data_IF_415590404492
#
_entry.id   IF_415590404492
#
_cell.length_a   1.000
_cell.length_b   1.000
_cell.length_c   1.000
_cell.angle_alpha   90.00
_cell.angle_beta   90.00
_cell.angle_gamma   90.00
#
_symmetry.space_group_name_H-M   'P 1'
#
loop_
_entity.id
_entity.type
_entity.pdbx_description
1 polymer ?
#
# COMPACT_ATOMS: atom_id res chain seq x y z
N UNK A 1 6.01 -81.26 23.53
CA UNK A 1 5.95 -79.85 24.08
C UNK A 1 6.90 -78.57 22.38
N UNK A 2 5.64 -78.30 22.38
CA UNK A 2 5.96 -77.23 20.55
C UNK A 2 6.25 -76.25 21.14
N UNK A 3 6.92 -75.45 20.74
CA UNK A 3 6.75 -73.71 21.29
C UNK A 3 6.55 -73.25 20.00
N UNK A 4 5.45 -72.58 19.98
CA UNK A 4 5.04 -71.82 18.72
C UNK A 4 5.65 -70.31 18.99
N UNK A 5 6.50 -70.23 18.10
CA UNK A 5 7.52 -68.97 18.05
C UNK A 5 6.00 -67.43 17.23
N UNK A 6 5.77 -66.78 17.70
CA UNK A 6 4.76 -65.82 17.15
C UNK A 6 5.61 -64.64 16.46
N UNK A 7 5.67 -64.84 14.96
CA UNK A 7 6.48 -64.12 14.44
C UNK A 7 5.31 -62.26 14.60
N UNK A 8 6.21 -61.31 15.47
CA UNK A 8 5.24 -60.28 15.29
C UNK A 8 5.67 -59.34 14.05
N UNK A 9 4.35 -58.95 13.82
CA UNK A 9 4.23 -58.34 12.19
C UNK A 9 4.51 -56.42 12.79
N UNK A 10 6.04 -56.77 12.25
CA UNK A 10 6.55 -55.32 12.30
C UNK A 10 5.68 -54.23 11.49
N UNK A 11 4.76 -53.75 12.16
CA UNK A 11 4.10 -52.38 11.57
C UNK A 11 5.24 -50.95 11.00
N UNK A 12 5.56 -51.40 9.48
CA UNK A 12 5.99 -50.40 9.12
C UNK A 12 4.99 -49.19 8.97
N UNK A 13 5.79 -48.34 10.09
CA UNK A 13 5.73 -47.10 10.23
C UNK A 13 5.53 -46.36 8.62
N UNK A 14 4.64 -46.31 7.36
CA UNK A 14 4.72 -45.75 6.48
C UNK A 14 4.97 -44.08 6.80
N UNK A 15 6.23 -44.05 6.44
CA UNK A 15 6.24 -42.56 6.38
C UNK A 15 5.46 -41.40 5.93
N UNK A 16 4.50 -40.55 6.79
CA UNK A 16 3.88 -39.53 6.15
C UNK A 16 4.36 -38.72 5.97
N UNK A 17 3.58 -38.29 4.60
CA UNK A 17 4.08 -37.44 3.77
C UNK A 17 2.91 -36.13 3.83
N UNK A 18 3.45 -35.03 4.72
CA UNK A 18 2.64 -33.82 4.39
C UNK A 18 2.24 -33.17 3.61
N UNK A 19 0.90 -32.99 3.02
CA UNK A 19 0.55 -32.17 1.76
C UNK A 19 0.35 -30.91 1.89
N UNK A 20 0.51 -29.65 1.78
CA UNK A 20 0.63 -28.31 1.95
C UNK A 20 0.24 -27.62 0.67
N UNK A 21 -1.26 -27.09 0.62
CA UNK A 21 -1.60 -25.83 -0.19
C UNK A 21 -1.28 -24.61 0.49
N UNK A 22 -0.70 -23.45 -0.09
CA UNK A 22 -0.47 -22.05 0.02
C UNK A 22 -1.03 -21.47 -0.68
N UNK A 23 -2.69 -20.46 -0.95
CA UNK A 23 -3.03 -19.68 -1.43
C UNK A 23 -2.25 -18.47 -1.20
N UNK A 24 -1.77 -17.19 -1.93
CA UNK A 24 -1.75 -16.08 -1.83
C UNK A 24 -2.01 -14.98 -2.84
N UNK A 25 -2.51 -13.94 -2.20
CA UNK A 25 -2.74 -12.53 -2.69
C UNK A 25 -1.91 -11.67 -2.97
N UNK A 26 -1.61 -11.02 -3.66
CA UNK A 26 -0.71 -9.67 -3.84
C UNK A 26 -1.38 -8.44 -4.27
N UNK A 27 -1.29 -7.34 -3.37
CA UNK A 27 -1.16 -6.08 -4.38
C UNK A 27 -2.76 -5.81 -4.34
N UNK A 28 -3.66 -6.20 -3.93
CA UNK A 28 -5.08 -6.18 -4.25
C UNK A 28 -5.24 -4.86 -4.34
N UNK A 29 -4.87 -3.59 -4.29
CA UNK A 29 -5.40 -2.36 -4.17
C UNK A 29 -6.67 -1.69 -4.21
N UNK A 30 -7.75 -2.58 -3.51
CA UNK A 30 -8.64 -2.25 -3.80
C UNK A 30 -9.59 -2.40 -5.27
N UNK A 31 -9.03 -2.82 -5.57
CA UNK A 31 -9.51 -3.63 -7.10
C UNK A 31 -10.64 -4.44 -7.18
N UNK A 32 -12.03 -4.40 -5.95
CA UNK A 32 -13.04 -5.06 -5.73
C UNK A 32 -13.97 -4.96 -7.14
N UNK A 33 -13.22 -4.70 -8.44
CA UNK A 33 -13.88 -5.00 -9.45
C UNK A 33 -13.44 -6.46 -9.88
N UNK A 34 -12.44 -6.90 -9.53
CA UNK A 34 -11.28 -8.38 -9.30
C UNK A 34 -12.17 -9.22 -8.65
N UNK A 35 -12.91 -8.80 -7.48
CA UNK A 35 -12.74 -9.37 -6.05
C UNK A 35 -13.81 -10.81 -6.69
N UNK A 36 -15.55 -10.77 -6.94
CA UNK A 36 -16.05 -11.86 -7.39
C UNK A 36 -15.06 -12.92 -8.23
N UNK A 37 -14.04 -12.61 -8.89
CA UNK A 37 -13.56 -13.72 -9.93
C UNK A 37 -12.77 -14.25 -8.72
N UNK A 38 -11.72 -13.49 -8.25
CA UNK A 38 -10.63 -13.97 -7.11
C UNK A 38 -11.23 -15.16 -6.30
N UNK A 39 -12.72 -14.55 -5.67
CA UNK A 39 -12.95 -14.99 -5.13
C UNK A 39 -13.82 -17.00 -4.98
N UNK A 40 -14.00 -16.81 -6.39
CA UNK A 40 -14.33 -17.65 -7.64
C UNK A 40 -13.36 -19.03 -7.32
N UNK A 41 -12.08 -18.25 -7.75
CA UNK A 41 -10.53 -18.89 -7.58
C UNK A 41 -10.19 -19.54 -6.23
N UNK A 42 -10.39 -18.53 -5.33
CA UNK A 42 -10.17 -18.91 -4.14
C UNK A 42 -11.31 -20.41 -3.29
N UNK A 43 -12.15 -20.54 -3.70
CA UNK A 43 -13.47 -21.14 -3.34
C UNK A 43 -12.97 -22.84 -4.32
N UNK A 44 -12.61 -23.01 -5.55
CA UNK A 44 -12.21 -23.74 -6.39
C UNK A 44 -10.85 -24.60 -5.92
N UNK A 45 -9.75 -23.55 -5.45
CA UNK A 45 -8.91 -24.51 -5.47
C UNK A 45 -8.51 -24.42 -3.35
N UNK A 46 -9.83 -24.00 -2.95
CA UNK A 46 -9.65 -24.87 -1.76
C UNK A 46 -10.49 -26.25 -1.48
N UNK A 47 -11.11 -26.88 -2.80
CA UNK A 47 -11.54 -28.08 -2.44
C UNK A 47 -10.00 -28.88 -3.10
N UNK A 48 -9.78 -29.29 -1.74
CA UNK A 48 -8.53 -29.86 -1.51
C UNK A 48 -8.48 -30.69 -0.61
N UNK A 49 -7.53 -31.87 -0.40
CA UNK A 49 -7.23 -33.36 0.55
C UNK A 49 -6.10 -32.33 1.48
N UNK A 50 -5.36 -31.68 0.66
CA UNK A 50 -3.56 -30.83 1.69
C UNK A 50 -4.29 -29.97 2.53
N UNK A 51 -3.55 -29.76 3.62
CA UNK A 51 -3.39 -28.78 4.76
C UNK A 51 -3.34 -27.48 3.82
N UNK A 52 -4.48 -26.26 3.90
CA UNK A 52 -4.81 -25.69 3.32
C UNK A 52 -4.36 -24.04 3.93
N UNK A 53 -3.63 -23.83 3.89
CA UNK A 53 -2.76 -22.13 3.87
C UNK A 53 -2.97 -20.96 3.13
N UNK A 54 -4.11 -20.15 4.24
CA UNK A 54 -4.55 -18.42 2.48
C UNK A 54 -3.97 -17.34 3.24
N UNK A 55 -2.81 -16.66 1.86
CA UNK A 55 -2.27 -15.79 2.68
C UNK A 55 -2.27 -14.16 1.85
N UNK A 56 -2.11 -13.22 2.70
CA UNK A 56 -2.72 -12.22 1.92
C UNK A 56 -0.87 -11.27 1.80
N UNK A 57 -0.15 -10.58 0.93
CA UNK A 57 0.93 -10.08 0.80
C UNK A 57 1.31 -8.65 1.26
N UNK A 58 -0.18 -8.19 1.76
CA UNK A 58 -0.26 -6.71 1.71
C UNK A 58 -0.60 -5.90 0.78
N UNK A 59 -0.73 -4.44 0.78
CA UNK A 59 -0.90 -3.12 -0.31
C UNK A 59 -2.73 -3.76 -0.54
N UNK A 60 -3.33 -4.54 -0.19
CA UNK A 60 -4.32 -4.72 0.03
C UNK A 60 -5.36 -3.73 -0.27
N UNK A 61 -4.99 -2.83 0.54
CA UNK A 61 -6.14 -1.39 0.77
C UNK A 61 -5.60 -0.44 -0.19
N UNK A 62 -6.44 0.11 -0.71
CA UNK A 62 -5.59 1.67 -1.10
C UNK A 62 -7.24 2.45 -1.10
N UNK A 63 -7.20 4.04 -0.59
CA UNK A 63 -7.69 5.07 -0.31
C UNK A 63 -8.53 5.96 -1.93
N UNK A 64 -8.63 5.04 -2.84
CA UNK A 64 -8.94 5.16 -4.28
C UNK A 64 -10.35 4.43 -4.22
N UNK A 65 -10.44 3.71 -4.02
CA UNK A 65 -11.76 3.13 -3.64
C UNK A 65 -12.80 3.36 -2.67
N UNK A 66 -13.47 4.37 -2.85
CA UNK A 66 -14.50 5.16 -2.19
C UNK A 66 -14.85 4.13 -1.11
N UNK A 67 -15.20 3.19 -0.88
CA UNK A 67 -15.28 2.36 0.21
C UNK A 67 -14.21 2.26 1.13
N UNK A 68 -13.42 1.47 0.52
CA UNK A 68 -11.64 1.95 1.51
C UNK A 68 -11.47 2.77 1.56
N UNK A 69 -11.78 4.25 1.79
CA UNK A 69 -11.86 5.26 2.12
C UNK A 69 -12.71 5.78 3.24
N UNK A 70 -13.96 5.55 2.68
CA UNK A 70 -15.03 5.90 3.69
C UNK A 70 -14.61 4.90 4.84
N UNK A 71 -14.04 3.74 4.85
CA UNK A 71 -13.77 2.94 6.13
C UNK A 71 -12.43 2.84 6.76
N UNK A 72 -11.67 3.50 6.12
CA UNK A 72 -10.30 3.58 6.37
C UNK A 72 -9.81 1.75 6.54
N UNK A 73 -10.01 1.47 4.88
CA UNK A 73 -9.41 -0.15 4.52
C UNK A 73 -10.16 -1.47 5.80
N UNK A 74 -11.32 -1.17 6.69
CA UNK A 74 -11.90 -2.07 7.24
C UNK A 74 -12.65 -2.67 6.27
N UNK A 75 -13.34 -2.52 5.36
CA UNK A 75 -14.32 -3.12 4.32
C UNK A 75 -13.35 -4.43 3.81
N UNK A 76 -11.99 -4.46 3.27
CA UNK A 76 -11.14 -4.76 2.53
C UNK A 76 -10.70 -5.72 4.08
N UNK A 77 -10.13 -5.87 5.47
CA UNK A 77 -10.60 -6.33 6.07
C UNK A 77 -11.99 -7.36 6.03
N UNK A 78 -12.59 -7.52 5.97
CA UNK A 78 -14.12 -7.44 5.93
C UNK A 78 -14.38 -8.99 4.66
N UNK A 79 -13.56 -8.09 3.36
CA UNK A 79 -13.40 -9.02 1.99
C UNK A 79 -12.35 -10.25 2.64
N UNK A 80 -11.24 -9.99 3.19
CA UNK A 80 -10.32 -10.90 3.44
C UNK A 80 -10.73 -12.03 4.49
N UNK A 81 -11.72 -11.73 5.28
CA UNK A 81 -12.39 -12.65 6.31
C UNK A 81 -13.10 -13.78 5.56
N UNK A 82 -13.91 -13.19 4.55
CA UNK A 82 -14.50 -13.81 3.51
C UNK A 82 -14.20 -14.83 2.43
N UNK A 83 -12.39 -14.82 2.21
CA UNK A 83 -12.02 -15.22 1.57
C UNK A 83 -11.63 -16.23 2.27
N UNK A 84 -11.71 -15.97 3.64
CA UNK A 84 -10.77 -17.19 4.37
C UNK A 84 -9.41 -17.28 4.98
N UNK A 85 -8.54 -16.02 4.64
CA UNK A 85 -7.58 -15.91 4.88
C UNK A 85 -6.72 -16.02 6.50
N UNK A 86 -5.94 -17.18 6.14
CA UNK A 86 -5.28 -17.07 7.89
C UNK A 86 -4.13 -16.28 8.34
N UNK A 87 -3.43 -15.80 7.56
CA UNK A 87 -2.31 -14.62 7.95
C UNK A 87 -1.98 -13.62 6.75
N UNK A 88 -1.82 -12.62 7.13
CA UNK A 88 -1.78 -11.47 6.25
C UNK A 88 -0.19 -10.60 6.52
N UNK A 89 1.09 -9.95 5.78
CA UNK A 89 1.32 -8.84 5.97
C UNK A 89 0.54 -7.59 5.60
N UNK A 90 1.50 -6.81 5.74
CA UNK A 90 1.40 -5.51 5.65
C UNK A 90 1.66 -4.87 4.19
N UNK A 91 1.26 -3.91 3.38
CA UNK A 91 2.29 -3.27 2.57
C UNK A 91 2.55 -1.69 2.78
N UNK A 92 2.94 -1.40 1.96
CA UNK A 92 3.21 0.22 2.07
C UNK A 92 2.07 0.99 1.77
N UNK A 93 1.01 0.41 1.54
CA UNK A 93 -0.43 0.96 1.09
C UNK A 93 -1.00 1.08 3.20
N UNK A 94 -0.52 0.07 3.91
CA UNK A 94 -1.72 -0.04 4.82
C UNK A 94 -0.29 0.89 6.36
N UNK A 95 0.66 0.41 5.82
CA UNK A 95 1.95 1.28 7.03
C UNK A 95 1.88 2.56 6.62
N UNK A 96 1.79 3.48 5.40
CA UNK A 96 2.34 4.76 5.03
C UNK A 96 0.98 5.49 4.37
N UNK A 97 -0.28 4.55 3.46
CA UNK A 97 -1.26 5.02 2.91
C UNK A 97 -2.33 5.60 4.27
N UNK A 98 -2.72 4.72 5.26
CA UNK A 98 -3.71 4.46 6.26
C UNK A 98 -2.81 6.08 7.31
N UNK A 99 -2.96 6.68 8.03
CA UNK A 99 -2.66 7.19 9.81
C UNK A 99 -2.21 6.16 10.33
N UNK A 100 -1.33 6.47 11.79
CA UNK A 100 -1.19 5.81 12.38
C UNK A 100 -2.58 4.76 13.12
N UNK A 101 -3.24 6.21 13.77
CA UNK A 101 -4.67 5.53 14.26
C UNK A 101 -5.76 4.60 13.02
N UNK A 102 -5.81 4.60 12.23
CA UNK A 102 -6.43 4.21 11.20
C UNK A 102 -5.79 2.65 10.92
N UNK A 103 -4.13 2.54 10.82
CA UNK A 103 -4.08 1.18 10.87
C UNK A 103 -4.01 0.68 12.14
N UNK A 104 -3.74 1.35 13.14
CA UNK A 104 -3.90 0.42 14.74
C UNK A 104 -5.14 0.03 14.85
N UNK A 105 -6.51 0.77 14.47
CA UNK A 105 -7.92 -0.30 14.44
C UNK A 105 -8.23 -0.52 13.20
N UNK A 106 -7.22 -1.35 12.01
CA UNK A 106 -7.51 -1.65 10.74
C UNK A 106 -8.09 -3.46 11.22
N UNK A 107 -7.56 -3.86 12.12
CA UNK A 107 -7.46 -5.01 12.23
C UNK A 107 -7.95 -5.73 13.31
N UNK A 108 -8.98 -5.07 13.76
CA UNK A 108 -9.83 -5.25 15.20
C UNK A 108 -10.95 -6.17 14.98
N UNK A 109 -11.09 -6.24 13.24
CA UNK A 109 -12.34 -7.05 13.06
C UNK A 109 -11.85 -8.50 12.06
N UNK A 110 -10.47 -8.32 11.85
CA UNK A 110 -9.59 -9.75 11.83
C UNK A 110 -10.13 -10.85 11.99
N UNK A 111 -10.24 -12.15 11.47
CA UNK A 111 -10.56 -13.19 11.59
C UNK A 111 -9.22 -13.92 11.34
N UNK A 112 -8.21 -13.38 10.89
CA UNK A 112 -6.50 -13.91 10.26
C UNK A 112 -5.48 -13.06 11.50
N UNK A 113 -4.48 -13.82 11.44
CA UNK A 113 -3.21 -13.11 11.78
C UNK A 113 -2.38 -12.36 11.25
N UNK A 114 -2.58 -10.94 11.43
CA UNK A 114 -1.32 -10.62 10.94
C UNK A 114 0.02 -10.42 11.45
N UNK A 115 1.18 -10.51 10.50
CA UNK A 115 2.57 -11.04 10.94
C UNK A 115 3.33 -9.36 10.05
N UNK A 116 4.25 -8.53 11.12
CA UNK A 116 5.13 -8.21 10.56
C UNK A 116 6.31 -8.27 11.24
N UNK A 117 6.92 -8.26 10.90
CA UNK A 117 9.15 -8.48 11.79
C UNK A 117 9.49 -7.00 12.26
N UNK A 118 9.49 -6.22 11.04
CA UNK A 118 10.29 -4.86 10.85
C UNK A 118 8.98 -3.59 10.87
N UNK A 119 7.94 -3.86 11.53
CA UNK A 119 7.52 -2.65 11.82
C UNK A 119 7.49 -2.48 13.10
N UNK A 120 7.71 -1.36 13.72
CA UNK A 120 7.54 -1.17 15.16
C UNK A 120 7.10 0.56 15.47
N UNK A 121 6.35 0.27 16.80
CA UNK A 121 5.59 1.19 17.44
C UNK A 121 6.22 1.50 18.94
N UNK A 122 7.14 3.04 18.43
CA UNK A 122 7.77 2.86 19.75
C UNK A 122 9.26 2.30 20.15
N UNK A 123 9.61 1.54 19.26
CA UNK A 123 10.66 0.60 19.59
C UNK A 123 9.91 -1.10 19.77
N UNK A 124 8.43 -1.18 19.94
CA UNK A 124 8.09 -2.02 20.58
C UNK A 124 7.12 -2.60 19.39
N UNK A 125 6.64 -4.41 19.50
CA UNK A 125 5.47 -4.56 18.37
C UNK A 125 4.61 -4.21 18.76
N UNK A 126 4.02 -3.96 16.91
CA UNK A 126 2.37 -3.32 17.37
C UNK A 126 1.53 -4.65 18.08
N UNK A 127 0.67 -3.73 18.81
CA UNK A 127 -0.05 -5.09 19.45
C UNK A 127 -1.47 -5.89 18.48
N UNK A 128 -1.23 -5.23 17.18
CA UNK A 128 -2.22 -6.06 16.07
C UNK A 128 -1.63 -6.99 15.28
N UNK A 129 -0.17 -7.07 15.54
CA UNK A 129 0.64 -7.94 14.43
C UNK A 129 1.91 -8.87 15.52
N UNK A 130 1.73 -9.63 14.99
CA UNK A 130 3.03 -10.57 15.87
C UNK A 130 4.26 -10.28 14.69
N UNK A 131 5.39 -10.46 15.53
CA UNK A 131 6.69 -10.51 14.74
C UNK A 131 7.28 -11.76 13.74
N UNK A 132 6.60 -12.79 14.30
CA UNK A 132 6.81 -14.15 13.72
C UNK A 132 5.56 -15.13 14.01
N UNK A 133 5.55 -15.97 13.24
CA UNK A 133 4.45 -17.34 13.58
C UNK A 133 5.32 -18.48 13.15
N UNK A 134 4.75 -19.75 14.28
CA UNK A 134 5.06 -21.02 14.12
C UNK A 134 3.64 -21.99 13.72
N UNK A 135 3.49 -22.00 12.35
CA UNK A 135 2.07 -22.53 12.01
C UNK A 135 2.57 -24.32 12.20
N UNK A 136 1.54 -24.75 13.13
CA UNK A 136 1.86 -26.36 12.84
C UNK A 136 0.83 -27.30 12.32
N UNK A 137 0.81 -27.75 11.65
CA UNK A 137 -0.28 -28.74 10.26
C UNK A 137 -0.59 -30.23 11.36
N UNK A 138 -1.66 -30.12 10.58
CA UNK A 138 -2.54 -31.59 11.31
C UNK A 138 -1.22 -32.80 11.24
N UNK A 139 -0.73 -32.92 10.56
CA UNK A 139 0.84 -34.08 10.35
C UNK A 139 1.77 -33.62 10.87
N UNK A 140 2.24 -32.81 11.82
CA UNK A 140 2.68 -32.39 12.29
C UNK A 140 4.01 -31.60 12.22
N UNK A 141 3.95 -30.63 11.18
CA UNK A 141 4.89 -30.23 10.54
C UNK A 141 4.96 -28.60 10.80
N UNK A 142 6.37 -28.05 11.29
CA UNK A 142 6.28 -26.74 11.86
C UNK A 142 6.54 -25.79 10.72
N UNK A 143 5.95 -25.19 10.32
CA UNK A 143 5.90 -24.24 9.54
C UNK A 143 6.58 -22.43 9.92
N UNK A 144 7.26 -21.97 9.81
CA UNK A 144 7.78 -20.57 10.42
C UNK A 144 7.36 -19.65 9.26
N UNK A 145 6.25 -19.05 9.61
CA UNK A 145 6.11 -17.54 9.10
C UNK A 145 6.56 -16.36 9.13
N UNK A 146 7.44 -15.56 8.56
CA UNK A 146 8.28 -14.31 8.89
C UNK A 146 7.69 -13.50 7.68
N UNK A 147 7.61 -12.34 8.45
CA UNK A 147 7.12 -10.92 7.21
C UNK A 147 7.34 -9.73 7.41
N UNK A 148 8.00 -9.10 6.16
CA UNK A 148 8.18 -7.74 6.32
C UNK A 148 8.33 -6.75 5.06
N UNK A 149 8.03 -5.57 5.84
CA UNK A 149 7.30 -4.66 4.51
C UNK A 149 8.51 -3.26 4.46
N UNK A 150 8.50 -3.15 2.67
CA UNK A 150 9.64 -2.57 2.37
C UNK A 150 9.71 -0.58 3.21
N UNK A 151 11.12 -0.64 3.17
CA UNK A 151 11.63 0.33 4.40
C UNK A 151 11.63 1.66 4.09
N UNK A 152 10.96 2.15 3.71
CA UNK A 152 10.43 3.81 3.47
C UNK A 152 10.62 4.91 4.43
N UNK A 153 12.00 4.65 5.03
CA UNK A 153 12.53 5.43 6.66
C UNK A 153 11.80 6.55 6.68
N UNK A 154 12.28 7.66 5.62
CA UNK A 154 11.66 9.08 5.91
C UNK A 154 10.10 9.30 5.56
N UNK A 155 9.50 7.84 5.03
CA UNK A 155 7.93 7.83 5.27
C UNK A 155 7.29 7.17 6.24
N UNK A 156 7.90 6.25 6.84
CA UNK A 156 7.28 5.40 7.73
C UNK A 156 7.49 6.44 9.59
N UNK A 157 8.23 7.62 9.48
CA UNK A 157 8.70 7.90 10.71
C UNK A 157 7.86 8.80 10.64
N UNK A 158 7.61 9.77 9.92
CA UNK A 158 6.24 10.73 10.11
C UNK A 158 5.04 10.45 10.26
N UNK A 159 5.00 9.33 9.63
CA UNK A 159 3.70 8.49 10.00
C UNK A 159 3.40 7.75 11.84
N UNK A 160 4.47 8.27 12.67
CA UNK A 160 4.63 8.09 13.57
C UNK A 160 5.20 6.01 13.92
N UNK A 161 5.63 5.36 12.68
CA UNK A 161 6.12 4.14 12.39
C UNK A 161 7.68 4.20 12.69
N UNK A 162 8.17 3.38 13.15
CA UNK A 162 9.57 3.18 13.38
C UNK A 162 9.71 1.65 11.99
N UNK A 163 10.55 2.11 11.16
CA UNK A 163 10.66 0.55 10.15
C UNK A 163 12.29 0.23 10.36
N UNK A 164 12.46 -0.66 10.43
CA UNK A 164 13.80 -1.53 10.60
C UNK A 164 14.28 -2.03 9.36
N UNK A 165 15.46 -2.27 9.23
CA UNK A 165 16.61 -2.98 8.29
C UNK A 165 15.82 -4.35 8.21
N UNK A 166 15.07 -4.47 6.71
CA UNK A 166 14.97 -5.65 6.54
C UNK A 166 15.75 -6.99 6.78
N UNK A 167 16.60 -6.91 5.88
CA UNK A 167 17.85 -8.35 6.30
C UNK A 167 18.76 -8.55 7.45
N UNK A 168 18.78 -7.42 8.50
CA UNK A 168 19.32 -7.66 9.72
C UNK A 168 18.04 -8.25 10.54
N UNK A 169 17.02 -7.55 10.18
CA UNK A 169 16.04 -7.99 11.02
C UNK A 169 15.66 -9.88 10.61
N UNK A 170 15.67 -10.11 9.21
CA UNK A 170 15.27 -11.71 8.94
C UNK A 170 16.43 -12.62 9.52
N UNK A 171 17.58 -11.97 9.68
CA UNK A 171 19.34 -12.64 10.07
C UNK A 171 18.98 -12.59 11.77
N UNK A 172 17.88 -11.91 12.83
CA UNK A 172 17.44 -12.06 13.83
C UNK A 172 16.61 -12.99 14.02
N UNK A 173 15.49 -13.07 13.04
CA UNK A 173 14.34 -13.69 13.20
C UNK A 173 14.69 -15.51 12.51
N UNK A 174 15.88 -15.80 11.87
CA UNK A 174 16.05 -16.89 11.34
C UNK A 174 17.55 -17.48 12.86
N UNK A 175 17.53 -16.66 13.55
CA UNK A 175 18.40 -17.43 15.00
C UNK A 175 17.98 -17.55 16.19
N UNK A 176 16.48 -17.53 16.17
CA UNK A 176 15.40 -17.46 16.91
C UNK A 176 15.46 -19.04 17.40
N UNK A 177 15.04 -19.93 18.50
CA UNK A 177 15.01 -21.20 18.54
C UNK A 177 13.58 -21.90 17.41
N UNK A 178 12.66 -21.32 17.70
CA UNK A 178 11.00 -21.43 17.40
C UNK A 178 11.27 -21.67 15.77
N UNK A 179 11.95 -20.71 15.16
CA UNK A 179 12.32 -20.53 13.84
C UNK A 179 13.80 -21.56 13.35
N UNK A 180 14.37 -21.38 13.89
CA UNK A 180 15.70 -22.42 13.41
C UNK A 180 15.17 -23.68 13.53
N UNK A 181 14.21 -24.15 14.22
CA UNK A 181 14.06 -25.54 14.42
C UNK A 181 12.32 -26.02 13.92
N UNK A 182 11.98 -25.27 13.13
CA UNK A 182 11.32 -25.50 12.18
C UNK A 182 11.23 -25.97 10.51
N UNK A 183 10.76 -27.18 10.38
CA UNK A 183 11.06 -27.95 9.33
C UNK A 183 10.81 -26.89 8.01
N UNK A 184 10.09 -25.53 7.94
CA UNK A 184 9.70 -25.35 6.75
C UNK A 184 9.99 -23.91 7.10
N UNK A 185 11.06 -22.54 6.39
CA UNK A 185 10.68 -21.31 6.53
C UNK A 185 10.29 -20.72 5.41
N UNK A 186 8.88 -19.86 5.67
CA UNK A 186 8.05 -19.04 4.09
C UNK A 186 8.56 -18.01 4.98
N UNK A 187 9.02 -16.72 4.12
CA UNK A 187 8.87 -15.11 3.97
C UNK A 187 7.85 -14.40 3.15
N UNK A 188 7.43 -14.16 3.89
CA UNK A 188 6.03 -13.53 3.20
C UNK A 188 6.65 -11.57 3.01
N UNK A 189 7.08 -11.37 1.51
CA UNK A 189 7.76 -10.50 1.55
C UNK A 189 6.73 -8.97 0.83
N UNK A 190 6.58 -8.05 1.55
CA UNK A 190 6.51 -7.04 0.89
C UNK A 190 7.63 -6.13 0.68
N UNK A 191 8.80 -6.77 -0.03
CA UNK A 191 9.94 -5.69 0.16
C UNK A 191 10.71 -5.68 -1.46
N UNK A 192 9.63 -6.42 -2.26
CA UNK A 192 10.07 -6.37 -3.60
C UNK A 192 10.94 -7.45 -4.53
N UNK A 193 11.17 -7.72 -5.93
CA UNK A 193 11.80 -8.76 -6.38
C UNK A 193 13.51 -8.74 -5.52
N UNK A 194 14.16 -7.69 -5.85
CA UNK A 194 15.24 -7.38 -5.14
C UNK A 194 15.96 -7.99 -4.17
N UNK A 195 14.79 -7.46 -2.90
CA UNK A 195 14.90 -8.75 -2.05
C UNK A 195 14.81 -9.77 -1.75
N UNK A 196 13.57 -10.37 -2.83
CA UNK A 196 13.45 -11.75 -2.37
C UNK A 196 14.61 -12.00 -2.74
N UNK A 197 15.27 -12.34 -4.36
CA UNK A 197 16.01 -12.44 -4.92
C UNK A 197 17.63 -12.25 -3.49
N UNK A 198 18.04 -11.50 -2.98
CA UNK A 198 18.58 -11.44 -2.09
C UNK A 198 18.61 -12.37 -0.89
N UNK A 199 17.48 -12.80 -0.47
CA UNK A 199 16.87 -13.43 0.45
C UNK A 199 16.83 -14.92 0.60
N UNK A 200 17.40 -14.81 -1.01
CA UNK A 200 17.62 -16.24 -1.94
C UNK A 200 18.79 -16.70 -1.99
N UNK A 201 19.66 -15.16 -1.99
CA UNK A 201 21.14 -15.90 -2.05
C UNK A 201 21.67 -15.77 -0.93
N UNK A 202 21.25 -15.27 -0.22
CA UNK A 202 21.92 -14.96 1.53
C UNK A 202 21.65 -16.26 2.72
N UNK A 203 20.47 -16.71 3.03
CA UNK A 203 19.75 -17.32 3.66
C UNK A 203 18.98 -18.20 3.12
N UNK A 204 20.25 -19.54 2.90
CA UNK A 204 19.64 -21.30 2.49
C UNK A 204 18.86 -21.47 3.60
N UNK A 205 18.04 -21.53 4.94
CA UNK A 205 17.58 -21.44 5.69
C UNK A 205 15.82 -21.09 5.05
N UNK A 206 16.34 -20.27 4.04
CA UNK A 206 14.98 -19.87 3.86
C UNK A 206 14.68 -20.97 2.91
N UNK A 207 12.93 -21.89 2.66
CA UNK A 207 12.65 -22.61 1.82
C UNK A 207 11.46 -21.89 0.84
N UNK A 208 11.16 -20.71 1.45
CA UNK A 208 10.19 -19.53 0.11
C UNK A 208 9.35 -18.70 0.36
N UNK A 209 9.83 -17.52 -0.24
CA UNK A 209 9.87 -16.13 -0.38
C UNK A 209 8.66 -16.18 -1.13
N UNK A 210 7.59 -15.69 -0.86
CA UNK A 210 6.29 -15.37 -1.18
C UNK A 210 6.58 -13.88 -1.32
N UNK A 211 6.80 -13.09 -2.86
CA UNK A 211 6.95 -11.83 -3.00
C UNK A 211 5.81 -10.86 -3.65
N UNK A 212 5.94 -9.98 -3.00
CA UNK A 212 5.12 -8.49 -3.32
C UNK A 212 5.57 -7.42 -3.90
N UNK A 213 4.74 -6.14 -3.76
CA UNK A 213 5.63 -4.49 -4.18
C UNK A 213 6.00 -4.60 -5.25
N UNK A 214 6.59 -5.03 -5.72
CA UNK A 214 7.04 -4.50 -7.56
C UNK A 214 6.30 -5.26 -8.68
N UNK A 215 5.06 -5.94 -7.72
CA UNK A 215 3.80 -6.37 -9.11
C UNK A 215 4.43 -7.30 -9.94
N UNK A 216 5.34 -8.06 -9.70
CA UNK A 216 5.86 -8.75 -10.82
C UNK A 216 4.67 -10.37 -10.82
N UNK A 217 5.29 -10.97 -11.75
CA UNK A 217 4.69 -12.27 -12.24
C UNK A 217 5.82 -13.32 -12.66
N UNK A 218 5.50 -14.71 -11.44
CA UNK A 218 5.80 -15.95 -11.56
C UNK A 218 4.97 -16.97 -11.79
N UNK A 219 4.62 -17.11 -13.30
CA UNK A 219 3.98 -18.57 -13.59
C UNK A 219 4.23 -19.31 -12.94
N UNK A 220 5.03 -20.01 -12.99
CA UNK A 220 5.53 -21.28 -12.37
C UNK A 220 6.71 -21.14 -11.33
N UNK A 221 6.74 -19.89 -10.88
CA UNK A 221 7.68 -20.09 -9.96
C UNK A 221 9.02 -19.61 -10.13
N UNK A 222 9.98 -19.41 -8.97
CA UNK A 222 11.74 -19.05 -9.74
C UNK A 222 12.20 -19.61 -8.65
N UNK A 223 13.51 -20.68 -9.07
CA UNK A 223 14.27 -21.16 -7.75
C UNK A 223 15.35 -20.59 -7.84
N UNK A 224 16.02 -19.85 -6.73
CA UNK A 224 17.15 -19.14 -6.76
C UNK A 224 18.20 -20.16 -5.75
N UNK A 225 19.43 -20.60 -5.61
CA UNK A 225 19.43 -21.77 -5.27
C UNK A 225 19.10 -22.57 -5.06
N UNK A 226 18.53 -22.78 -3.20
CA UNK A 226 18.00 -24.09 -3.21
C UNK A 226 16.54 -23.25 -2.24
N UNK A 227 16.28 -22.06 -2.42
CA UNK A 227 14.89 -21.24 -2.41
C UNK A 227 14.27 -21.04 -3.27
N UNK A 228 12.46 -21.72 -3.30
CA UNK A 228 11.52 -20.94 -3.80
C UNK A 228 11.08 -19.66 -4.15
N UNK A 229 10.68 -18.38 -5.17
CA UNK A 229 10.44 -17.82 -5.47
C UNK A 229 8.84 -17.72 -5.51
N UNK A 230 7.74 -17.05 -5.65
CA UNK A 230 7.10 -17.14 -5.61
C UNK A 230 6.26 -15.76 -5.68
N UNK A 231 5.48 -15.19 -6.79
CA UNK A 231 4.84 -13.81 -7.04
C UNK A 231 3.85 -13.99 -8.36
N UNK A 232 2.49 -13.21 -7.90
CA UNK A 232 0.79 -12.93 -8.69
C UNK A 232 0.69 -11.70 -8.73
N UNK A 233 1.64 -10.96 -9.79
CA UNK A 233 0.84 -9.51 -9.51
C UNK A 233 0.28 -8.93 -8.92
N UNK A 234 -0.87 -8.19 -9.37
CA UNK A 234 -1.71 -7.81 -8.72
C UNK A 234 -3.20 -7.60 -9.06
N UNK A 235 -3.64 -6.64 -8.14
CA UNK A 235 -5.29 -6.46 -8.32
C UNK A 235 -6.02 -7.60 -8.66
N UNK A 236 -5.46 -8.50 -7.96
CA UNK A 236 -6.37 -9.81 -7.79
C UNK A 236 -6.65 -10.55 -9.67
N UNK A 237 -5.65 -9.93 -10.40
CA UNK A 237 -5.23 -10.59 -12.14
C UNK A 237 -4.97 -12.06 -11.62
N UNK A 238 -4.28 -12.19 -10.94
CA UNK A 238 -3.88 -13.64 -10.22
C UNK A 238 -3.77 -14.20 -9.17
N UNK A 239 -4.16 -15.62 -9.02
CA UNK A 239 -4.08 -16.38 -7.39
C UNK A 239 -2.79 -17.03 -7.77
N UNK A 240 -2.14 -16.74 -6.58
CA UNK A 240 -0.88 -17.33 -6.37
C UNK A 240 -0.93 -19.20 -5.43
N UNK A 241 -0.91 -20.32 -6.06
CA UNK A 241 -0.69 -21.05 -6.02
C UNK A 241 0.32 -22.18 -5.03
N UNK A 242 0.31 -22.77 -4.20
CA UNK A 242 1.70 -23.27 -3.80
C UNK A 242 1.25 -24.28 -3.25
N UNK A 243 1.93 -25.67 -3.72
CA UNK A 243 1.89 -26.90 -3.78
C UNK A 243 2.85 -27.27 -3.32
N UNK A 244 3.36 -27.69 -1.56
CA UNK A 244 4.33 -28.13 -0.81
C UNK A 244 4.45 -29.76 -0.01
N UNK A 245 5.11 -30.39 -0.58
CA UNK A 245 5.03 -31.88 0.19
C UNK A 245 6.24 -32.02 0.76
N UNK A 246 6.28 -32.54 2.52
CA UNK A 246 7.39 -32.70 3.25
C UNK A 246 7.39 -33.66 3.91
N UNK A 247 8.67 -34.46 4.05
CA UNK A 247 8.58 -35.49 4.22
C UNK A 247 9.81 -36.06 5.24
N UNK A 248 9.38 -36.13 6.86
CA UNK A 248 10.79 -36.02 8.03
C UNK A 248 10.98 -34.27 8.24
N UNK A 249 10.55 -33.61 8.21
CA UNK A 249 10.69 -32.57 8.26
C UNK A 249 11.17 -31.83 7.16
N UNK A 250 11.39 -32.10 6.14
CA UNK A 250 12.46 -31.40 4.29
C UNK A 250 10.98 -31.13 3.88
N UNK A 251 11.53 -30.66 3.02
CA UNK A 251 10.56 -30.27 1.63
C UNK A 251 11.41 -31.09 0.54
N UNK A 252 10.23 -31.68 -0.13
CA UNK A 252 10.37 -33.03 -1.32
C UNK A 252 10.16 -32.42 -2.26
N UNK A 253 9.30 -31.39 -2.60
CA UNK A 253 8.79 -30.96 -3.74
C UNK A 253 7.92 -29.67 -3.48
N UNK A 254 8.27 -28.73 -4.62
CA UNK A 254 7.52 -27.58 -4.34
C UNK A 254 7.00 -27.57 -6.01
N UNK A 255 5.58 -27.28 -6.27
CA UNK A 255 4.98 -27.00 -7.43
C UNK A 255 4.17 -25.29 -6.97
N UNK A 256 4.45 -24.45 -7.91
CA UNK A 256 4.06 -22.95 -8.14
C UNK A 256 3.50 -22.83 -9.59
N UNK A 257 2.30 -22.24 -8.70
CA UNK A 257 1.28 -21.87 -10.17
C UNK A 257 0.63 -20.44 -9.97
N UNK A 258 0.85 -19.32 -11.01
CA UNK A 258 -0.06 -17.94 -10.82
C UNK A 258 -1.07 -18.41 -12.33
N UNK A 259 -1.96 -18.66 -10.92
CA UNK A 259 -3.67 -18.73 -11.59
C UNK A 259 -4.22 -17.36 -12.17
N UNK A 260 -4.44 -17.22 -13.55
CA UNK A 260 -4.90 -16.15 -13.86
C UNK A 260 -6.77 -16.18 -13.64
N UNK A 261 -7.32 -15.19 -13.00
CA UNK A 261 -8.24 -15.13 -12.51
C UNK A 261 -9.45 -14.73 -13.56
N UNK A 262 -9.18 -14.28 -14.26
CA UNK A 262 -9.75 -14.08 -15.75
C UNK A 262 -10.71 -15.51 -16.02
N UNK A 263 -9.39 -16.66 -15.89
CA UNK A 263 -10.34 -17.97 -15.94
C UNK A 263 -11.52 -18.22 -15.35
N UNK A 264 -12.10 -17.66 -14.14
CA UNK A 264 -13.30 -17.55 -13.56
C UNK A 264 -14.31 -16.72 -13.42
N UNK A 265 -14.02 -15.29 -14.63
CA UNK A 265 -15.09 -14.55 -15.48
C UNK A 265 -16.21 -15.27 -15.87
N UNK A 266 -17.85 -15.22 -15.20
CA UNK A 266 -18.46 -15.84 -16.28
C UNK A 266 -19.31 -14.75 -17.16
N UNK A 267 -19.69 -15.47 -17.78
CA UNK A 267 -20.02 -14.72 -19.28
C UNK A 267 -21.17 -14.19 -18.85
N UNK A 268 -21.76 -12.74 -18.70
CA UNK A 268 -23.28 -11.94 -18.07
C UNK A 268 -23.48 -11.85 -17.00
N UNK A 269 -22.41 -12.06 -16.21
CA UNK A 269 -22.57 -11.96 -14.41
C UNK A 269 -23.43 -10.94 -14.08
N UNK A 270 -24.79 -10.32 -14.03
CA UNK A 270 -25.05 -9.56 -13.63
C UNK A 270 -24.94 -9.15 -11.98
N UNK A 271 -24.45 -10.10 -11.35
CA UNK A 271 -24.38 -10.54 -10.03
C UNK A 271 -23.07 -9.33 -9.77
N UNK A 272 -22.09 -10.05 -10.08
CA UNK A 272 -20.35 -9.27 -10.58
C UNK A 272 -20.74 -7.99 -10.67
N UNK A 273 -21.31 -7.40 -11.66
CA UNK A 273 -21.74 -6.30 -11.84
C UNK A 273 -22.41 -5.47 -11.05
N UNK A 274 -23.57 -5.95 -10.24
CA UNK A 274 -24.18 -5.43 -9.08
C UNK A 274 -23.62 -5.64 -7.84
N UNK A 275 -22.49 -6.40 -7.31
CA UNK A 275 -21.91 -6.45 -6.40
C UNK A 275 -20.74 -4.85 -7.06
N UNK A 276 -20.01 -5.16 -7.62
CA UNK A 276 -18.96 -4.11 -8.21
C UNK A 276 -19.81 -2.76 -7.81
N UNK A 277 -20.91 -2.31 -8.33
CA UNK A 277 -21.17 -0.91 -8.29
C UNK A 277 -21.87 -0.68 -6.95
N UNK A 278 -22.63 -1.80 -5.82
CA UNK A 278 -22.78 -1.64 -4.67
C UNK A 278 -21.71 -1.01 -3.65
N UNK A 279 -20.28 -2.40 -3.94
CA UNK A 279 -19.49 -1.50 -3.27
C UNK A 279 -19.19 0.56 -3.52
N UNK A 280 -18.86 0.55 -4.51
CA UNK A 280 -18.84 2.04 -4.99
C UNK A 280 -19.75 2.93 -4.33
N UNK A 281 -21.01 2.70 -4.76
CA UNK A 281 -22.43 3.13 -4.13
C UNK A 281 -22.37 3.45 -2.67
N UNK A 282 -21.95 2.64 -1.93
CA UNK A 282 -22.17 2.90 -0.86
C UNK A 282 -21.01 3.52 0.36
N UNK A 283 -19.79 3.00 -0.77
CA UNK A 283 -18.39 3.73 -0.77
C UNK A 283 -18.87 5.75 -0.77
N UNK A 284 -19.49 5.74 -2.05
CA UNK A 284 -20.20 7.47 -1.84
C UNK A 284 -21.24 7.80 -1.17
N UNK A 285 -21.62 7.01 -0.89
CA UNK A 285 -22.82 6.97 0.48
C UNK A 285 -22.15 7.44 1.86
N UNK A 286 -21.63 6.21 1.91
CA UNK A 286 -20.79 6.50 3.22
C UNK A 286 -19.94 7.82 3.40
N UNK A 287 -19.34 8.32 2.27
CA UNK A 287 -18.22 9.76 2.21
C UNK A 287 -19.46 11.02 1.78
N UNK A 288 -20.68 10.98 1.35
CA UNK A 288 -21.10 12.35 1.09
C UNK A 288 -22.02 12.23 2.11
N UNK A 289 -21.74 11.62 3.07
CA UNK A 289 -23.13 11.86 4.69
C UNK A 289 -21.82 12.74 5.54
N UNK A 290 -20.69 12.65 5.26
CA UNK A 290 -19.61 13.51 5.91
C UNK A 290 -19.36 15.04 5.44
N UNK A 291 -20.68 15.67 4.96
CA UNK A 291 -20.85 16.82 5.24
C UNK A 291 -19.12 17.83 5.60
N UNK A 292 -18.66 18.79 4.45
CA UNK A 292 -17.49 19.50 4.70
C UNK A 292 -18.00 21.35 5.08
N UNK A 293 -18.67 20.84 3.95
CA UNK A 293 -19.04 22.87 3.97
C UNK A 293 -19.55 22.92 2.83
N UNK A 294 -20.57 24.43 3.36
CA UNK A 294 -21.03 24.90 1.96
C UNK A 294 -20.61 26.15 1.57
N UNK A 295 -20.46 26.10 0.29
CA UNK A 295 -19.86 27.60 -0.65
C UNK A 295 -21.07 28.37 -1.06
N UNK A 296 -22.12 28.23 -0.82
CA UNK A 296 -22.87 28.92 -1.15
C UNK A 296 -23.81 29.08 -2.83
N UNK A 297 -22.49 28.78 -3.87
CA UNK A 297 -22.40 28.64 -4.99
C UNK A 297 -20.93 27.48 -5.60
N UNK A 298 -21.21 27.30 -7.00
CA UNK A 298 -20.54 26.40 -7.43
C UNK A 298 -19.41 26.78 -7.96
N UNK A 299 -17.94 26.46 -7.76
CA UNK A 299 -16.66 27.30 -8.36
C UNK A 299 -16.09 26.66 -9.47
N UNK A 300 -15.44 27.92 -10.11
CA UNK A 300 -15.19 27.76 -11.40
C UNK A 300 -13.78 26.65 -11.26
N UNK A 301 -12.94 26.42 -12.22
CA UNK A 301 -11.81 25.67 -12.28
C UNK A 301 -11.05 26.98 -11.56
N UNK A 302 -10.62 27.74 -11.28
CA UNK A 302 -9.56 28.46 -11.45
C UNK A 302 -9.64 28.79 -9.60
N UNK A 303 -11.18 28.82 -9.50
CA UNK A 303 -11.32 29.51 -7.94
C UNK A 303 -11.49 28.08 -7.37
N UNK A 304 -11.68 27.06 -8.23
CA UNK A 304 -11.22 26.03 -7.34
C UNK A 304 -9.76 25.43 -6.95
N UNK A 305 -9.13 26.30 -8.05
CA UNK A 305 -7.38 25.66 -8.01
C UNK A 305 -6.97 26.99 -6.33
N UNK A 306 -8.04 28.01 -6.69
CA UNK A 306 -7.21 28.90 -5.79
C UNK A 306 -7.63 28.78 -3.98
N UNK A 307 -8.86 27.83 -3.93
CA UNK A 307 -8.96 27.09 -2.92
C UNK A 307 -8.25 26.43 -2.68
N UNK A 308 -7.96 25.72 -3.16
CA UNK A 308 -6.72 24.40 -3.02
C UNK A 308 -5.36 25.04 -2.70
N UNK A 309 -5.49 25.81 -3.27
CA UNK A 309 -3.74 26.53 -3.08
C UNK A 309 -3.73 27.15 -1.62
N UNK A 310 -5.33 28.14 -1.14
CA UNK A 310 -5.19 28.75 0.02
C UNK A 310 -5.02 27.59 1.24
N UNK A 311 -6.12 26.45 1.28
CA UNK A 311 -5.85 25.53 1.96
C UNK A 311 -4.63 25.14 2.46
N UNK A 312 -4.42 24.42 1.33
CA UNK A 312 -2.77 24.02 1.64
C UNK A 312 -1.85 24.63 2.14
N UNK A 313 -1.66 26.53 1.85
CA UNK A 313 -1.10 27.26 2.72
C UNK A 313 -0.83 26.99 4.20
N UNK A 314 -2.31 27.01 4.42
CA UNK A 314 -3.03 27.52 5.53
C UNK A 314 -2.67 26.48 6.39
N UNK A 315 -3.55 25.40 6.25
CA UNK A 315 -3.30 24.25 6.91
C UNK A 315 -1.41 23.26 7.40
N UNK A 316 -1.19 23.87 5.99
CA UNK A 316 0.40 23.21 6.52
C UNK A 316 1.80 24.21 7.19
N UNK A 317 0.54 25.72 7.21
CA UNK A 317 1.52 27.10 7.95
C UNK A 317 3.19 26.99 7.14
N UNK A 318 2.37 27.16 5.63
CA UNK A 318 3.34 27.51 5.05
C UNK A 318 3.27 28.96 3.92
N UNK A 319 4.34 29.62 3.94
CA UNK A 319 4.19 31.06 3.09
C UNK A 319 4.20 30.70 2.20
N UNK A 320 3.97 29.92 1.03
CA UNK A 320 4.11 29.54 -0.47
C UNK A 320 3.60 28.53 -0.95
N UNK A 321 2.82 28.03 -1.75
CA UNK A 321 2.48 26.87 -2.46
C UNK A 321 3.12 26.40 -3.89
N UNK A 322 3.49 25.42 -4.20
CA UNK A 322 3.29 25.25 -5.97
C UNK A 322 2.67 23.75 -5.67
N UNK A 323 1.48 23.82 -6.74
CA UNK A 323 0.99 22.41 -7.31
C UNK A 323 0.73 22.62 -8.71
N UNK A 324 0.13 21.60 -9.04
CA UNK A 324 -0.45 21.37 -10.52
C UNK A 324 -1.82 20.94 -10.52
N UNK A 325 -2.34 21.89 -11.69
CA UNK A 325 -3.80 21.75 -12.27
C UNK A 325 -4.70 19.88 -12.61
N UNK A 326 -3.26 19.01 -12.55
CA UNK A 326 -3.57 17.54 -13.16
C UNK A 326 -4.07 17.26 -11.50
N UNK A 327 -3.56 17.54 -10.09
CA UNK A 327 -4.16 17.23 -9.27
C UNK A 327 -5.34 17.60 -8.89
N UNK A 328 -6.36 18.47 -9.50
CA UNK A 328 -7.60 18.97 -9.36
C UNK A 328 -8.05 17.92 -10.87
N UNK A 329 -9.14 17.24 -10.67
CA UNK A 329 -10.06 16.13 -11.50
C UNK A 329 -11.00 17.40 -11.61
N UNK A 330 -12.03 17.64 -10.70
CA UNK A 330 -13.54 18.20 -10.52
C UNK A 330 -13.31 19.16 -9.79
N UNK A 331 -14.35 20.71 -10.30
CA UNK A 331 -14.91 21.54 -9.61
C UNK A 331 -15.56 20.88 -8.73
N UNK A 332 -15.69 22.18 -7.26
CA UNK A 332 -16.21 22.14 -6.24
C UNK A 332 -17.72 22.71 -6.58
N UNK A 333 -19.00 21.99 -5.67
CA UNK A 333 -20.16 22.80 -5.72
C UNK A 333 -20.91 23.57 -4.45
N UNK A 334 -21.53 23.63 -4.84
CA UNK A 334 -22.37 24.70 -3.46
C UNK A 334 -22.69 23.81 -1.91
N UNK A 335 -22.35 22.74 -1.78
CA UNK A 335 -22.58 21.55 -0.90
C UNK A 335 -21.46 21.02 -1.20
N UNK A 336 -20.14 21.02 -0.13
CA UNK A 336 -19.06 19.78 -0.17
C UNK A 336 -19.09 18.90 1.11
N UNK A 337 -19.20 17.47 0.40
CA UNK A 337 -18.90 16.43 1.13
C UNK A 337 -17.77 15.83 1.04
N UNK A 338 -17.12 15.06 1.84
CA UNK A 338 -16.22 14.27 1.23
C UNK A 338 -16.14 13.32 0.07
N UNK A 339 -17.04 12.64 -0.29
CA UNK A 339 -17.43 12.15 -1.74
C UNK A 339 -17.00 13.53 -2.88
N UNK A 340 -17.32 14.90 -2.75
CA UNK A 340 -17.12 15.36 -3.55
C UNK A 340 -15.61 15.96 -3.53
N UNK A 341 -14.62 16.06 -2.43
CA UNK A 341 -13.43 16.22 -2.20
C UNK A 341 -12.78 14.95 -3.12
N UNK A 342 -13.17 13.58 -2.20
CA UNK A 342 -12.40 12.28 -3.11
C UNK A 342 -12.54 12.26 -5.04
N UNK A 343 -13.64 12.60 -5.31
CA UNK A 343 -13.90 12.84 -6.51
C UNK A 343 -12.85 14.29 -6.78
N UNK A 344 -13.17 15.09 -6.28
CA UNK A 344 -11.92 16.39 -7.27
C UNK A 344 -10.71 16.53 -6.74
N UNK A 345 -10.59 15.64 -5.99
CA UNK A 345 -8.79 15.26 -5.42
C UNK A 345 -8.54 13.83 -5.08
N UNK A 346 -8.62 12.93 -5.60
CA UNK A 346 -8.29 11.78 -5.60
C UNK A 346 -7.25 10.95 -5.38
N UNK A 347 -6.25 11.42 -5.41
CA UNK A 347 -4.79 11.70 -5.44
C UNK A 347 -4.57 10.93 -3.91
N UNK A 348 -3.76 10.41 -3.84
CA UNK A 348 -2.86 9.47 -2.41
C UNK A 348 -1.59 10.18 -2.47
N UNK A 349 -1.46 11.68 -2.57
CA UNK A 349 -0.40 12.04 -1.83
C UNK A 349 -0.53 13.34 -0.71
N UNK A 350 0.29 13.51 -0.36
CA UNK A 350 0.62 14.31 0.99
C UNK A 350 1.52 15.35 0.57
N UNK A 351 1.88 16.35 1.46
CA UNK A 351 2.60 17.48 1.46
C UNK A 351 4.11 16.85 1.82
N UNK A 352 4.76 18.04 0.73
CA UNK A 352 6.37 17.94 1.22
C UNK A 352 6.54 19.96 1.48
N UNK A 353 7.23 20.08 2.69
CA UNK A 353 7.84 21.43 2.99
C UNK A 353 9.15 21.48 3.39
N UNK A 354 9.51 22.72 2.26
CA UNK A 354 11.09 23.22 1.96
C UNK A 354 11.28 24.42 2.96
N UNK A 355 11.94 24.26 3.66
CA UNK A 355 12.67 26.21 3.58
C UNK A 355 13.60 26.34 2.46
N UNK A 356 13.42 27.21 1.87
CA UNK A 356 14.37 27.91 0.78
C UNK A 356 14.58 29.61 0.76
N UNK A 357 15.97 29.93 0.57
CA UNK A 357 16.20 31.55 0.41
C UNK A 357 15.58 31.57 -1.04
N UNK A 358 14.90 32.75 -0.87
CA UNK A 358 15.12 33.34 -2.22
C UNK A 358 15.87 33.15 -3.84
N UNK A 359 16.97 33.13 -3.50
CA UNK A 359 17.60 32.33 -4.44
C UNK A 359 17.53 30.58 -4.77
N UNK A 360 17.43 30.32 -3.61
CA UNK A 360 16.74 28.43 -3.95
C UNK A 360 15.33 28.43 -4.87
N UNK A 361 14.64 29.30 -4.37
CA UNK A 361 13.47 29.65 -4.50
C UNK A 361 13.03 29.72 -6.28
N UNK A 362 14.16 30.83 -6.70
CA UNK A 362 14.18 31.14 -7.85
C UNK A 362 14.74 30.11 -8.62
N UNK A 363 15.70 29.68 -8.08
CA UNK A 363 16.02 28.24 -8.72
C UNK A 363 15.13 26.95 -9.45
N UNK A 364 14.50 26.74 -8.24
CA UNK A 364 13.51 25.76 -8.39
C UNK A 364 12.02 26.21 -9.36
N UNK A 365 11.87 27.53 -9.34
CA UNK A 365 10.84 28.06 -9.96
C UNK A 365 11.63 28.17 -11.76
N UNK A 366 12.33 28.33 -12.17
CA UNK A 366 13.24 28.32 -13.30
C UNK A 366 13.75 27.02 -13.49
N UNK A 367 13.36 25.70 -12.86
CA UNK A 367 13.43 24.62 -13.13
C UNK A 367 12.42 24.28 -13.70
N UNK A 368 10.62 24.51 -12.76
CA UNK A 368 10.05 23.94 -13.31
C UNK A 368 9.27 24.45 -14.19
N UNK A 369 9.27 25.95 -14.18
CA UNK A 369 8.37 26.27 -15.18
C UNK A 369 9.46 26.21 -16.44
N UNK A 370 10.39 26.21 -16.62
CA UNK A 370 11.25 25.35 -17.82
C UNK A 370 10.92 24.50 -18.46
N UNK A 371 10.59 23.60 -17.17
CA UNK A 371 9.96 22.11 -17.41
C UNK A 371 8.28 22.08 -17.94
N UNK A 372 7.21 23.35 -17.31
CA UNK A 372 6.56 23.01 -17.23
C UNK A 372 5.45 22.20 -18.73
N UNK A 373 6.05 23.23 -19.68
CA UNK A 373 5.11 22.80 -21.12
C UNK A 373 5.95 21.58 -21.55
N UNK A 374 6.61 20.69 -20.95
CA UNK A 374 7.14 19.68 -20.94
C UNK A 374 6.20 18.35 -20.65
N UNK A 375 6.09 19.21 -19.57
CA UNK A 375 5.10 17.98 -18.64
C UNK A 375 4.45 17.91 -18.51
N UNK A 376 2.95 19.51 -18.92
CA UNK A 376 1.86 19.41 -18.99
C UNK A 376 1.08 18.47 -19.68
N UNK A 377 1.24 17.98 -20.59
CA UNK A 377 0.53 16.80 -21.34
C UNK A 377 1.39 15.45 -20.85
N UNK A 378 2.19 15.38 -20.10
CA UNK A 378 3.07 14.18 -19.76
C UNK A 378 1.85 13.28 -19.07
N UNK A 379 1.60 12.19 -19.68
CA UNK A 379 0.87 11.05 -18.44
C UNK A 379 1.62 10.90 -17.59
N UNK A 380 1.27 10.52 -16.30
CA UNK A 380 1.68 10.79 -14.74
C UNK A 380 1.30 9.11 -14.37
N UNK A 381 1.64 8.64 -13.55
CA UNK A 381 1.91 7.01 -13.22
C UNK A 381 2.45 6.98 -11.74
N UNK A 382 1.78 6.01 -11.41
CA UNK A 382 2.40 5.97 -9.51
C UNK A 382 2.21 7.10 -9.11
N UNK A 383 3.21 6.46 -7.86
CA UNK A 383 3.03 7.58 -6.37
C UNK A 383 1.97 8.05 -5.90
N UNK A 384 0.97 7.31 -6.15
CA UNK A 384 -0.35 7.69 -5.42
C UNK A 384 -1.60 8.90 -6.73
N UNK A 385 -0.82 9.13 -7.90
CA UNK A 385 -1.15 9.82 -8.67
C UNK A 385 -2.52 9.07 -9.01
N UNK A 386 -3.69 9.87 -9.23
CA UNK A 386 -4.80 9.18 -10.32
C UNK A 386 -5.42 9.92 -11.37
N UNK A 387 -4.90 10.90 -11.45
CA UNK A 387 -5.20 11.86 -13.01
C UNK A 387 -4.42 11.52 -13.99
N UNK A 388 -4.64 12.05 -15.16
CA UNK A 388 -4.27 11.42 -16.50
C UNK A 388 -2.81 12.26 -16.60
N UNK A 389 -2.90 13.39 -16.39
CA UNK A 389 -1.63 14.29 -17.01
C UNK A 389 -0.93 15.52 -16.16
N UNK A 390 0.01 16.21 -15.94
CA UNK A 390 0.42 17.01 -15.09
C UNK A 390 -0.63 18.19 -15.00
N UNK A 391 -0.39 18.59 -16.17
CA UNK A 391 -1.25 19.72 -16.57
C UNK A 391 -0.19 21.08 -16.27
N UNK A 392 -1.09 22.63 -15.90
CA UNK A 392 -0.13 23.24 -15.56
C UNK A 392 0.09 23.62 -14.37
N UNK A 393 1.18 23.99 -14.17
CA UNK A 393 2.17 24.64 -13.14
C UNK A 393 0.73 25.76 -12.32
N UNK A 394 0.76 25.67 -11.10
CA UNK A 394 -0.08 26.29 -10.36
C UNK A 394 0.62 27.16 -9.16
N UNK A 395 0.76 28.24 -8.71
CA UNK A 395 1.42 29.09 -7.64
C UNK A 395 0.12 29.83 -6.57
N UNK A 396 0.45 29.21 -5.01
CA UNK A 396 0.14 30.26 -3.95
C UNK A 396 0.75 31.39 -3.76
N UNK A 397 0.29 32.46 -3.21
CA UNK A 397 0.84 33.52 -2.26
C UNK A 397 2.01 33.95 -3.22
N UNK A 398 2.61 33.51 -4.14
CA UNK A 398 3.66 34.43 -5.26
C UNK A 398 3.93 33.86 -6.73
N UNK A 399 4.48 34.79 -7.56
CA UNK A 399 4.55 34.75 -9.00
C UNK A 399 5.51 34.61 -9.47
N UNK A 400 6.06 33.87 -10.26
CA UNK A 400 7.38 33.31 -11.38
C UNK A 400 7.14 34.11 -12.60
N UNK A 401 7.24 35.27 -12.80
CA UNK A 401 7.07 36.11 -14.69
C UNK A 401 8.64 36.12 -15.01
N UNK A 402 8.99 36.39 -15.74
CA UNK A 402 9.84 36.69 -17.22
C UNK A 402 11.60 36.46 -15.96
N UNK A 403 11.44 35.61 -15.42
CA UNK A 403 12.57 35.64 -14.50
C UNK A 403 12.62 36.10 -13.08
N UNK A 404 11.66 36.61 -12.78
CA UNK A 404 11.49 37.21 -11.22
C UNK A 404 10.46 36.66 -10.70
N UNK A 405 10.56 36.51 -9.54
CA UNK A 405 10.19 35.95 -8.33
C UNK A 405 9.35 37.01 -7.57
N UNK A 406 8.15 36.93 -7.64
CA UNK A 406 7.24 38.34 -6.77
C UNK A 406 6.71 37.61 -5.70
N UNK A 407 6.98 38.42 -4.20
CA UNK A 407 5.52 37.71 -3.19
C UNK A 407 5.46 39.62 -2.84
N UNK A 408 3.99 39.23 -2.03
CA UNK A 408 3.55 40.29 -1.80
C UNK A 408 3.84 41.83 -3.13
N UNK A 409 3.25 41.38 -3.75
CA UNK A 409 3.69 42.48 -5.22
C UNK A 409 5.55 43.26 -5.72
N UNK A 410 6.16 42.69 -4.78
CA UNK A 410 7.19 42.94 -4.63
C UNK A 410 8.25 41.80 -4.94
N UNK A 411 9.63 42.12 -5.73
CA UNK A 411 10.51 41.51 -6.41
C UNK A 411 11.51 40.48 -4.69
N UNK A 412 11.48 39.16 -4.71
CA UNK A 412 11.99 38.69 -3.24
C UNK A 412 13.71 39.01 -3.48
N UNK A 413 14.17 39.40 -2.24
CA UNK A 413 15.68 38.82 -1.96
C UNK A 413 15.97 37.92 -1.79
N UNK A 414 17.06 37.49 -2.52
CA UNK A 414 17.88 36.27 -2.33
C UNK A 414 18.34 35.76 -1.43
N UNK A 415 17.96 36.25 0.02
CA UNK A 415 18.06 35.85 1.26
C UNK A 415 17.05 35.84 2.07
N UNK A 416 16.34 36.29 1.57
CA UNK A 416 14.99 36.20 2.28
C UNK A 416 14.55 34.77 2.35
N UNK A 417 14.04 34.31 3.51
CA UNK A 417 13.73 32.54 3.46
C UNK A 417 12.40 32.61 3.30
N UNK A 418 11.71 31.53 2.99
CA UNK A 418 10.95 31.34 3.06
C UNK A 418 10.01 29.56 2.83
N UNK A 419 9.07 29.42 3.57
CA UNK A 419 8.69 28.04 3.75
C UNK A 419 7.93 28.03 2.78
N UNK A 420 7.80 26.78 2.16
CA UNK A 420 7.38 25.98 0.58
C UNK A 420 6.66 24.85 0.69
N UNK A 421 5.45 24.59 0.43
CA UNK A 421 4.83 23.24 0.24
C UNK A 421 4.55 23.53 -1.16
N UNK A 422 5.06 21.16 -1.51
CA UNK A 422 4.68 20.99 -2.40
C UNK A 422 3.97 19.71 -2.41
N UNK A 423 3.63 19.20 -3.23
CA UNK A 423 2.90 17.74 -3.56
C UNK A 423 4.81 16.74 -3.05
N UNK A 424 4.60 15.55 -2.46
CA UNK A 424 5.85 14.55 -2.33
C UNK A 424 6.02 13.90 -2.99
N UNK A 425 5.00 13.54 -4.41
CA UNK A 425 5.55 13.35 -5.74
C UNK A 425 6.56 14.38 -6.66
N UNK A 426 6.87 15.58 -6.07
CA UNK A 426 7.78 16.22 -6.50
C UNK A 426 9.04 15.92 -6.12
N UNK A 427 9.20 15.69 -5.06
CA UNK A 427 10.83 15.10 -4.14
C UNK A 427 10.87 14.05 -4.18
N UNK A 428 9.58 12.78 -4.46
CA UNK A 428 10.12 11.61 -4.86
C UNK A 428 10.63 11.13 -6.15
N UNK A 429 9.56 11.53 -7.26
CA UNK A 429 9.97 11.55 -9.01
C UNK A 429 10.90 12.79 -9.06
N UNK A 430 11.37 12.06 -10.35
CA UNK A 430 12.66 12.79 -11.22
C UNK A 430 12.43 14.00 -11.98
N UNK A 431 11.23 14.56 -11.82
CA UNK A 431 10.64 15.80 -12.43
C UNK A 431 11.71 16.55 -12.08
N UNK A 432 11.68 17.03 -10.82
CA UNK A 432 12.45 18.14 -10.63
C UNK A 432 13.73 17.86 -9.48
N UNK A 433 15.03 18.03 -9.88
CA UNK A 433 16.28 17.60 -9.36
C UNK A 433 16.56 18.70 -8.36
N UNK A 434 16.58 19.89 -8.57
CA UNK A 434 16.59 21.22 -7.69
C UNK A 434 15.74 20.64 -6.37
N UNK A 435 14.55 20.34 -6.09
CA UNK A 435 13.80 20.13 -5.27
C UNK A 435 14.29 18.81 -4.27
N UNK A 436 15.01 17.72 -4.99
CA UNK A 436 15.21 16.57 -4.41
C UNK A 436 16.68 16.39 -3.82
N UNK A 437 17.42 17.51 -3.79
CA UNK A 437 18.68 18.10 -3.33
C UNK A 437 17.68 18.74 -1.74
N UNK A 438 17.24 19.41 -1.57
CA UNK A 438 16.56 20.15 -0.76
C UNK A 438 16.30 19.47 0.61
N UNK A 439 16.84 19.61 1.54
CA UNK A 439 16.06 18.78 3.16
C UNK A 439 14.69 19.38 2.96
N UNK A 440 13.24 17.92 2.90
CA UNK A 440 12.11 17.99 3.16
C UNK A 440 11.77 17.68 4.34
N UNK A 441 10.80 17.92 5.24
CA UNK A 441 9.99 17.69 6.07
C UNK A 441 8.67 17.27 4.79
N UNK A 442 8.27 15.83 5.11
CA UNK A 442 6.76 15.27 4.80
C UNK A 442 5.70 15.58 6.14
N UNK A 443 5.17 15.63 5.49
CA UNK A 443 3.96 16.22 6.43
C UNK A 443 2.37 15.36 6.36
N UNK A 444 2.59 14.45 7.42
CA UNK A 444 1.50 13.69 8.08
C UNK A 444 0.35 13.96 9.05
N UNK A 445 -0.52 13.46 8.63
CA UNK A 445 -0.79 11.83 8.16
C UNK A 445 -1.47 12.51 7.02
N UNK A 446 -2.28 13.48 6.68
CA UNK A 446 -3.25 14.20 5.59
C UNK A 446 -2.67 13.97 4.47
N UNK A 447 -3.70 13.41 3.65
CA UNK A 447 -4.01 13.47 2.36
C UNK A 447 -4.65 15.39 1.84
N UNK A 448 -3.85 14.98 0.42
CA UNK A 448 -4.21 16.78 -0.15
C UNK A 448 -6.06 17.20 -0.07
N UNK A 449 -6.79 16.28 0.00
CA UNK A 449 -8.56 16.08 0.18
C UNK A 449 -8.40 16.56 1.25
N UNK A 450 -7.73 16.24 2.39
CA UNK A 450 -7.63 16.04 3.61
C UNK A 450 -7.75 17.47 4.91
N UNK A 451 -6.74 18.17 3.92
CA UNK A 451 -6.63 19.04 4.38
C UNK A 451 -7.55 20.02 3.19
N UNK A 452 -7.92 20.27 2.41
CA UNK A 452 -9.06 20.79 1.94
C UNK A 452 -9.93 20.66 2.84
N UNK A 453 -10.33 19.26 3.20
CA UNK A 453 -11.55 19.09 4.17
C UNK A 453 -11.92 20.20 5.63
N UNK A 454 -10.19 20.16 6.07
CA UNK A 454 -10.34 20.81 7.55
C UNK A 454 -10.12 22.15 7.08
N UNK A 455 -9.40 22.79 6.14
CA UNK A 455 -9.80 24.08 5.87
C UNK A 455 -11.48 24.41 5.78
N UNK A 456 -11.94 23.69 5.25
CA UNK A 456 -13.73 24.22 4.58
C UNK A 456 -14.23 24.41 5.70
N UNK A 457 -13.87 22.92 6.50
CA UNK A 457 -15.17 22.94 7.59
C UNK A 457 -14.51 24.43 8.74
N UNK A 458 -13.73 24.73 8.95
CA UNK A 458 -13.23 25.93 9.92
C UNK A 458 -13.74 27.23 9.23
N UNK A 459 -13.46 27.50 7.94
CA UNK A 459 -13.93 29.13 7.00
C UNK A 459 -15.17 28.95 6.37
N UNK A 460 -16.03 27.16 6.09
CA UNK A 460 -17.32 27.39 5.19
C UNK A 460 -17.30 28.23 3.79
N UNK A 461 -18.04 29.01 3.81
CA UNK A 461 -18.62 30.48 3.14
C UNK A 461 -17.92 31.73 3.02
N UNK A 462 -17.04 31.45 3.87
CA UNK A 462 -15.84 32.92 3.92
C UNK A 462 -14.65 32.65 3.13
N UNK A 463 -14.13 31.18 2.94
CA UNK A 463 -13.12 30.83 2.50
C UNK A 463 -12.14 31.73 1.54
N UNK A 464 -13.06 32.25 0.45
CA UNK A 464 -12.66 33.68 -0.34
C UNK A 464 -12.55 35.42 -0.07
N UNK A 465 -12.68 35.42 1.33
CA UNK A 465 -12.15 36.59 2.47
C UNK A 465 -10.65 36.60 2.96
N UNK A 466 -10.25 35.66 3.32
CA UNK A 466 -9.55 35.14 4.16
C UNK A 466 -8.12 35.15 3.59
#
# INVERSE_FOLDING_TARGET
>A
MIVKFFYGKSATIGVMKDKIRILHINDLHSHFEQYPQLKRAVDDLSQTDRELIKVDLGDNVDKSHPLSDATAGRFNVALMNELGIDYATIGNNEGIGLAKEELDCLYEQAKFQPIIGNLKDEGRQPEWAKSYLIHRTKAGTNIAFLAYTFPYYITYAPNGWQVLEPMARLEEDLARPEVRDADIVVVLSHLGVRYDEQIAETYPQVNLVIGSHTHHLFEEGKLVNETYLAAADRYGYYLGCIDLTVKNGQLIECQIEAIPTKSYILDLDKEDEAFIKAMREEGHRRLAQKKVANLGRELDFDETCQLVLQAVCQETHSQLTLLNTGLIMKTLGPQVTMADLQEALPHQMRMARLVVTGQELKEICQEVFTKAELLKNQAIKGMGFRGKTFGEVITGNFAYKNGNLLYNRRVVDSNEKFSLVLVDQYYFASYFPTIKEKEVTLLFPDLLRELVAKYLGKNGANWDKI
#
